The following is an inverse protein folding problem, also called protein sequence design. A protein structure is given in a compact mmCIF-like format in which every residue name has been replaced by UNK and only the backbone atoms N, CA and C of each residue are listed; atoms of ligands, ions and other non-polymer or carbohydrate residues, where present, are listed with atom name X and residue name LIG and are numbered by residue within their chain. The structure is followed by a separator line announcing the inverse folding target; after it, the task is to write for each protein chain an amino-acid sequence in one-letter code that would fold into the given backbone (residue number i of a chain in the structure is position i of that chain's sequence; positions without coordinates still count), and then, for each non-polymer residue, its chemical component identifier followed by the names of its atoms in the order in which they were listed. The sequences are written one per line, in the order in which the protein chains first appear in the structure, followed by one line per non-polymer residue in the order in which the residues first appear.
data_IF_170914602558
#
_entry.id   IF_170914602558
#
_cell.length_a   1.000
_cell.length_b   1.000
_cell.length_c   1.000
_cell.angle_alpha   90.00
_cell.angle_beta   90.00
_cell.angle_gamma   90.00
#
_symmetry.space_group_name_H-M   'P 1'
#
loop_
_entity.id
_entity.type
_entity.pdbx_description
1 polymer ?
#
# COMPACT_ATOMS: atom_id res chain seq x y z
N UNK A 1 -8.65 -28.69 3.90
CA UNK A 1 -8.88 -26.77 3.40
C UNK A 1 -10.67 -27.09 2.82
N UNK A 2 -10.95 -28.19 2.86
CA UNK A 2 -12.49 -27.76 2.33
C UNK A 2 -13.49 -27.23 3.42
N UNK A 3 -12.92 -27.57 5.01
CA UNK A 3 -13.33 -27.45 6.07
C UNK A 3 -12.82 -25.94 6.20
N UNK A 4 -11.95 -24.91 6.03
CA UNK A 4 -11.78 -23.52 6.09
C UNK A 4 -12.33 -22.95 5.03
N UNK A 5 -12.59 -23.62 3.85
CA UNK A 5 -13.21 -22.57 2.91
C UNK A 5 -15.31 -22.86 3.42
N UNK A 6 -14.97 -23.40 4.03
CA UNK A 6 -16.72 -23.88 4.78
C UNK A 6 -17.04 -22.67 5.78
N UNK A 7 -16.13 -22.29 6.35
CA UNK A 7 -15.68 -21.12 7.48
C UNK A 7 -16.40 -19.89 7.17
N UNK A 8 -17.75 -19.68 7.58
CA UNK A 8 -17.91 -18.29 7.33
C UNK A 8 -17.24 -17.19 7.48
N UNK A 9 -17.24 -15.95 7.24
CA UNK A 9 -16.68 -15.19 8.11
C UNK A 9 -17.14 -15.48 9.67
N UNK A 10 -16.47 -15.24 10.41
CA UNK A 10 -16.64 -14.85 11.76
C UNK A 10 -16.82 -13.26 11.83
N UNK A 11 -18.26 -13.05 12.07
CA UNK A 11 -18.51 -11.51 12.31
C UNK A 11 -17.18 -11.14 13.56
N UNK A 12 -16.48 -10.81 14.08
CA UNK A 12 -15.50 -10.27 14.95
C UNK A 12 -16.56 -9.12 15.22
N UNK A 13 -17.88 -9.38 16.27
CA UNK A 13 -17.84 -8.45 17.19
C UNK A 13 -17.53 -7.46 18.20
N UNK A 14 -16.79 -6.68 17.78
CA UNK A 14 -15.95 -5.64 18.38
C UNK A 14 -16.48 -5.39 19.57
N UNK A 15 -17.38 -5.61 19.99
CA UNK A 15 -18.38 -4.79 21.35
C UNK A 15 -18.22 -5.80 22.52
N UNK A 16 -16.87 -6.29 23.06
CA UNK A 16 -16.60 -6.95 24.12
C UNK A 16 -15.77 -6.17 24.59
N UNK A 17 -15.84 -5.59 26.02
CA UNK A 17 -15.01 -4.86 26.55
C UNK A 17 -13.81 -5.34 26.62
N UNK A 18 -12.80 -4.84 26.52
CA UNK A 18 -11.11 -5.16 27.46
C UNK A 18 -11.61 -4.34 29.34
N UNK A 19 -12.80 -5.20 30.05
CA UNK A 19 -12.03 -4.93 31.38
C UNK A 19 -10.08 -4.99 31.70
N UNK A 20 -9.64 -3.80 31.98
CA UNK A 20 -8.63 -3.32 32.60
C UNK A 20 -8.15 -4.83 33.56
N UNK A 21 -7.24 -5.48 33.46
CA UNK A 21 -6.22 -6.19 34.14
C UNK A 21 -4.67 -5.18 34.57
N UNK A 22 -4.73 -4.44 35.37
CA UNK A 22 -3.83 -4.12 35.78
C UNK A 22 -3.17 -4.91 36.71
N UNK A 23 -1.87 -5.48 36.04
CA UNK A 23 -1.56 -6.13 37.12
C UNK A 23 0.86 -5.27 37.56
N UNK A 24 0.69 -4.85 38.15
CA UNK A 24 1.65 -3.86 38.70
C UNK A 24 2.76 -4.71 38.61
N UNK A 25 3.91 -3.85 37.74
CA UNK A 25 5.40 -3.90 38.32
C UNK A 25 5.67 -2.57 38.85
N UNK A 26 6.32 -2.61 40.07
CA UNK A 26 6.66 -1.78 40.94
C UNK A 26 8.32 -1.82 40.56
N UNK A 27 8.73 -0.90 39.99
CA UNK A 27 10.16 -0.10 40.07
C UNK A 27 10.22 1.49 39.92
N UNK A 28 10.77 1.42 41.08
CA UNK A 28 10.90 3.31 42.29
C UNK A 28 12.10 3.47 41.45
N UNK A 29 11.70 4.80 41.00
CA UNK A 29 12.84 5.60 41.57
C UNK A 29 12.50 7.36 41.21
N UNK A 30 12.53 8.02 42.18
CA UNK A 30 12.19 9.22 42.43
C UNK A 30 13.13 10.48 41.60
N UNK A 31 12.30 11.42 41.01
CA UNK A 31 12.89 12.78 41.35
C UNK A 31 11.53 13.85 40.98
N UNK A 32 11.28 14.59 42.08
CA UNK A 32 10.54 16.05 41.88
C UNK A 32 11.57 16.81 40.86
N UNK A 33 10.27 17.45 39.81
CA UNK A 33 9.96 18.95 40.28
C UNK A 33 8.15 19.11 39.33
N UNK A 34 8.05 20.18 40.34
CA UNK A 34 6.92 20.82 39.79
C UNK A 34 6.95 21.93 38.72
N UNK A 35 6.33 21.65 37.78
CA UNK A 35 5.29 23.47 37.49
C UNK A 35 4.04 23.08 37.02
N UNK A 36 3.13 23.67 37.69
CA UNK A 36 1.94 24.20 36.99
C UNK A 36 1.51 24.52 35.37
N UNK A 37 1.10 24.85 34.93
CA UNK A 37 0.23 25.62 33.83
C UNK A 37 -1.27 24.95 33.22
N UNK A 38 -2.39 25.36 33.40
CA UNK A 38 -4.07 24.97 33.23
C UNK A 38 -3.77 25.74 31.68
N UNK A 39 -4.29 24.86 30.54
CA UNK A 39 -4.82 24.89 29.74
C UNK A 39 -6.06 24.02 29.23
N UNK A 40 -6.91 24.71 28.75
CA UNK A 40 -8.43 24.54 28.72
C UNK A 40 -8.67 23.52 27.72
N UNK A 41 -9.34 22.72 27.64
CA UNK A 41 -10.06 21.84 26.50
C UNK A 41 -11.19 22.58 25.84
N UNK A 42 -11.45 23.15 24.56
CA UNK A 42 -12.43 23.13 23.85
C UNK A 42 -11.97 21.93 22.75
N UNK A 43 -13.57 21.36 23.06
CA UNK A 43 -14.16 20.24 22.16
C UNK A 43 -14.12 20.28 20.87
N UNK A 44 -13.23 19.88 19.97
CA UNK A 44 -14.21 19.74 18.66
C UNK A 44 -14.99 19.00 18.10
N UNK A 45 -15.96 19.36 17.22
CA UNK A 45 -17.23 18.25 16.91
C UNK A 45 -16.25 16.82 16.08
N UNK A 46 -16.94 16.27 16.81
CA UNK A 46 -17.04 14.15 16.24
C UNK A 46 -17.81 14.46 15.52
N UNK A 47 -17.59 14.28 13.78
CA UNK A 47 -17.76 13.96 12.64
C UNK A 47 -17.62 12.33 12.05
N UNK A 48 -17.41 11.75 13.38
CA UNK A 48 -17.28 10.12 12.68
C UNK A 48 -18.91 9.68 11.55
N UNK A 49 -17.76 9.80 9.92
CA UNK A 49 -18.77 9.43 8.95
C UNK A 49 -18.45 8.08 9.07
N UNK A 50 -19.14 7.52 9.66
CA UNK A 50 -19.11 5.96 9.37
C UNK A 50 -19.37 5.22 7.96
N UNK A 51 -18.31 5.29 6.76
CA UNK A 51 -18.71 4.15 5.65
C UNK A 51 -19.21 2.86 5.95
N UNK A 52 -20.27 2.99 6.22
CA UNK A 52 -21.08 1.71 5.77
C UNK A 52 -20.04 1.08 4.73
N UNK A 53 -19.30 0.27 4.84
CA UNK A 53 -18.55 -0.28 3.68
C UNK A 53 -19.74 -1.84 3.73
N UNK A 54 -20.68 -1.76 3.02
CA UNK A 54 -21.22 -3.02 2.39
C UNK A 54 -20.88 -4.49 2.66
N UNK A 55 -20.89 -4.93 3.40
CA UNK A 55 -20.29 -6.35 3.34
C UNK A 55 -20.10 -6.49 1.89
N UNK A 56 -18.82 -7.18 1.82
CA UNK A 56 -18.52 -7.43 -0.17
C UNK A 56 -19.20 -9.33 0.48
N UNK A 57 -20.03 -9.82 -0.44
CA UNK A 57 -20.64 -10.75 -1.39
C UNK A 57 -19.85 -11.91 -1.50
N UNK A 58 -18.36 -11.35 -1.56
CA UNK A 58 -17.20 -12.31 -2.06
C UNK A 58 -17.05 -13.33 -1.33
N UNK A 59 -17.09 -15.00 -1.64
CA UNK A 59 -16.36 -15.57 -0.82
C UNK A 59 -14.72 -15.64 -0.87
N UNK A 60 -14.20 -16.92 0.43
CA UNK A 60 -12.79 -17.06 0.11
C UNK A 60 -12.09 -16.77 -1.12
N UNK A 61 -10.67 -16.08 -1.09
CA UNK A 61 -10.21 -16.09 -2.06
C UNK A 61 -8.49 -16.91 -1.47
N UNK A 62 -8.15 -17.90 -2.46
CA UNK A 62 -7.65 -18.81 -2.11
C UNK A 62 -6.09 -18.44 -3.12
N UNK A 63 -5.18 -18.26 -2.31
CA UNK A 63 -3.57 -17.82 -3.35
C UNK A 63 -2.88 -18.53 -2.95
N UNK A 64 -2.46 -18.87 -4.14
CA UNK A 64 -0.78 -19.57 -4.38
C UNK A 64 0.19 -19.33 -4.72
N UNK A 65 1.39 -18.74 -3.58
CA UNK A 65 2.71 -19.09 -4.53
C UNK A 65 3.51 -19.20 -5.36
N UNK A 66 3.15 -18.53 -6.75
CA UNK A 66 4.02 -19.38 -7.94
C UNK A 66 4.79 -18.91 -8.38
N UNK A 67 6.14 -18.88 -8.66
CA UNK A 67 7.44 -18.28 -9.32
C UNK A 67 6.70 -18.38 -10.84
N UNK A 68 6.03 -19.57 -11.70
CA UNK A 68 5.64 -18.95 -12.75
C UNK A 68 4.69 -18.35 -13.26
N UNK A 69 3.67 -18.00 -12.31
CA UNK A 69 2.65 -17.00 -12.41
C UNK A 69 2.46 -15.76 -12.37
N UNK A 70 1.63 -14.76 -12.74
CA UNK A 70 1.72 -13.25 -12.94
C UNK A 70 2.21 -12.59 -11.58
N UNK A 71 2.81 -11.55 -11.59
CA UNK A 71 3.46 -10.96 -10.90
C UNK A 71 2.32 -9.96 -9.82
N UNK A 72 2.65 -10.12 -8.77
CA UNK A 72 1.84 -9.57 -7.66
C UNK A 72 1.73 -8.12 -7.52
N UNK A 73 1.02 -7.37 -7.41
CA UNK A 73 1.20 -5.64 -7.76
C UNK A 73 0.49 -5.10 -6.97
N UNK A 74 0.72 -3.88 -6.65
CA UNK A 74 -0.32 -2.97 -5.93
C UNK A 74 -1.78 -2.97 -6.27
N UNK A 75 -1.71 -3.20 -7.37
CA UNK A 75 -3.41 -3.59 -8.00
C UNK A 75 -4.16 -4.84 -7.00
N UNK A 76 -3.41 -5.76 -7.18
CA UNK A 76 -3.56 -7.03 -6.87
C UNK A 76 -3.70 -6.29 -4.86
N UNK A 77 -2.91 -6.01 -4.15
CA UNK A 77 -3.02 -5.67 -3.15
C UNK A 77 -4.44 -4.90 -2.67
N UNK A 78 -4.26 -4.29 -3.82
CA UNK A 78 -6.01 -3.36 -3.20
C UNK A 78 -7.02 -3.52 -3.22
N UNK A 79 -7.34 -4.82 -4.55
CA UNK A 79 -8.01 -5.97 -5.03
C UNK A 79 -8.76 -6.75 -3.82
N UNK A 80 -7.56 -7.38 -3.14
CA UNK A 80 -7.56 -8.67 -2.35
C UNK A 80 -7.60 -7.44 -0.80
N UNK A 81 -7.05 -6.81 -0.42
CA UNK A 81 -7.79 -5.47 1.01
C UNK A 81 -9.11 -5.44 1.14
N UNK A 82 -10.07 -6.10 -0.40
CA UNK A 82 -11.30 -5.64 0.45
C UNK A 82 -11.91 -7.51 0.44
N UNK A 83 -11.20 -8.60 0.18
CA UNK A 83 -11.99 -9.42 0.97
C UNK A 83 -12.32 -9.75 2.20
N UNK A 84 -13.00 -10.67 2.23
CA UNK A 84 -13.22 -11.05 3.65
C UNK A 84 -12.73 -11.86 4.52
N UNK A 85 -11.81 -12.79 4.09
CA UNK A 85 -11.19 -13.95 4.05
C UNK A 85 -10.16 -14.68 2.98
N UNK A 86 -9.01 -14.32 3.13
CA UNK A 86 -7.90 -15.18 2.32
C UNK A 86 -7.03 -16.12 2.65
N UNK A 87 -7.30 -16.82 2.30
CA UNK A 87 -6.67 -18.84 2.45
C UNK A 87 -5.13 -18.66 1.51
N UNK A 88 -3.90 -18.59 2.70
CA UNK A 88 -2.84 -19.22 1.65
C UNK A 88 -2.23 -20.40 1.53
N UNK A 89 -1.85 -20.87 0.12
CA UNK A 89 -1.49 -22.51 0.42
C UNK A 89 0.06 -22.36 -0.31
N UNK A 90 0.98 -22.85 1.00
CA UNK A 90 2.04 -22.50 0.34
C UNK A 90 2.80 -24.56 0.55
N UNK A 91 3.41 -23.95 -0.57
CA UNK A 91 3.83 -25.49 -1.07
C UNK A 91 5.26 -25.50 -0.76
N UNK A 92 6.13 -26.62 -0.34
CA UNK A 92 7.39 -26.88 -0.35
C UNK A 92 7.66 -27.57 -1.36
N UNK A 93 9.09 -27.77 -1.53
CA UNK A 93 10.16 -28.31 -2.35
C UNK A 93 9.93 -28.01 -3.95
N UNK A 94 8.96 -29.35 -4.95
CA UNK A 94 8.47 -28.67 -5.65
C UNK A 94 7.22 -28.09 -5.92
N UNK A 95 6.64 -27.48 -4.96
CA UNK A 95 5.85 -26.72 -4.92
C UNK A 95 4.36 -27.61 -4.46
N UNK A 96 3.22 -27.26 -5.20
CA UNK A 96 1.71 -27.98 -4.40
C UNK A 96 1.38 -28.56 -6.25
N UNK A 97 0.64 -29.93 -5.53
CA UNK A 97 0.11 -30.33 -6.73
C UNK A 97 -1.06 -29.14 -7.72
N UNK A 98 -0.79 -29.50 -9.11
CA UNK A 98 -1.20 -28.80 -9.79
C UNK A 98 -3.14 -28.96 -9.99
N UNK A 99 -3.60 -30.15 -9.84
CA UNK A 99 -4.79 -30.11 -9.54
C UNK A 99 -5.65 -29.47 -8.41
N UNK A 100 -4.69 -29.25 -7.42
CA UNK A 100 -5.45 -28.27 -6.35
C UNK A 100 -5.86 -26.98 -6.70
N UNK A 101 -5.48 -26.01 -7.10
CA UNK A 101 -5.69 -24.98 -7.79
C UNK A 101 -6.69 -24.99 -9.17
N UNK A 102 -6.82 -26.20 -9.49
CA UNK A 102 -7.81 -26.20 -10.63
C UNK A 102 -9.59 -27.25 -10.03
N UNK A 103 -9.11 -27.55 -9.26
CA UNK A 103 -10.17 -28.46 -8.39
C UNK A 103 -11.03 -27.35 -8.19
N UNK A 104 -10.63 -26.34 -7.12
CA UNK A 104 -11.04 -25.37 -6.60
C UNK A 104 -11.77 -24.13 -7.14
N UNK A 105 -11.35 -23.81 -8.37
CA UNK A 105 -11.75 -22.88 -9.79
C UNK A 105 -12.82 -23.74 -10.01
N UNK A 106 -13.04 -24.99 -10.21
CA UNK A 106 -13.60 -25.84 -10.95
C UNK A 106 -15.09 -25.62 -9.79
N UNK A 107 -14.88 -25.55 -8.99
CA UNK A 107 -16.07 -25.00 -7.63
C UNK A 107 -16.51 -23.91 -7.13
N UNK A 108 -15.84 -23.44 -8.06
CA UNK A 108 -16.91 -21.79 -8.05
C UNK A 108 -15.75 -21.16 -7.26
N UNK A 109 -14.56 -21.67 -6.14
CA UNK A 109 -13.80 -20.85 -5.62
C UNK A 109 -12.74 -19.70 -6.56
N UNK A 110 -12.89 -18.32 -6.07
CA UNK A 110 -11.82 -17.20 -6.40
C UNK A 110 -10.58 -18.31 -6.09
N UNK A 111 -9.43 -18.94 -7.31
CA UNK A 111 -8.03 -19.10 -6.82
C UNK A 111 -7.26 -18.49 -7.75
N UNK A 112 -6.26 -17.87 -6.90
CA UNK A 112 -5.39 -17.10 -7.37
C UNK A 112 -3.95 -17.76 -7.48
N UNK A 113 -2.96 -17.49 -8.02
CA UNK A 113 -1.35 -17.50 -8.45
C UNK A 113 -1.18 -16.57 -8.71
N UNK A 114 0.09 -16.42 -7.53
CA UNK A 114 1.49 -14.99 -7.84
C UNK A 114 2.39 -15.28 -7.74
N UNK A 115 3.41 -14.57 -8.94
CA UNK A 115 4.84 -14.79 -8.22
C UNK A 115 5.02 -13.38 -7.59
N UNK A 116 6.03 -13.13 -6.65
CA UNK A 116 6.90 -12.06 -6.16
C UNK A 116 7.95 -11.01 -6.71
N UNK A 117 8.47 -11.82 -7.75
CA UNK A 117 9.13 -11.54 -8.51
C UNK A 117 9.96 -12.45 -9.53
N UNK A 118 10.76 -12.56 -10.29
CA UNK A 118 11.77 -13.30 -11.07
C UNK A 118 12.55 -14.37 -10.48
N UNK A 119 12.52 -15.15 -9.40
CA UNK A 119 13.48 -15.88 -8.58
C UNK A 119 12.83 -16.68 -7.67
N UNK A 120 13.33 -17.94 -7.08
CA UNK A 120 13.06 -19.47 -6.25
C UNK A 120 12.97 -19.06 -5.13
N UNK A 121 12.17 -19.10 -4.35
CA UNK A 121 12.06 -19.28 -3.14
C UNK A 121 12.28 -21.12 -2.62
N UNK A 122 12.89 -21.19 -1.42
CA UNK A 122 12.28 -22.61 -0.50
C UNK A 122 10.90 -22.88 -0.20
N UNK A 123 10.00 -22.11 -0.39
CA UNK A 123 8.72 -21.94 0.21
C UNK A 123 7.95 -20.74 -0.05
N UNK A 124 6.53 -21.37 -0.44
CA UNK A 124 6.04 -20.33 -0.39
C UNK A 124 5.77 -18.83 1.14
N UNK A 125 6.02 -19.35 2.23
CA UNK A 125 5.72 -18.75 3.24
C UNK A 125 6.55 -17.19 3.23
N UNK A 126 7.53 -17.06 2.82
CA UNK A 126 8.33 -15.63 2.42
C UNK A 126 7.59 -15.01 1.63
N UNK A 127 6.64 -15.60 0.47
CA UNK A 127 6.21 -14.46 -0.84
C UNK A 127 5.01 -14.27 0.22
N UNK A 128 4.18 -15.02 1.00
CA UNK A 128 2.86 -14.69 1.55
C UNK A 128 3.03 -14.08 2.30
N UNK A 129 4.47 -13.41 2.94
CA UNK A 129 4.52 -12.54 4.20
C UNK A 129 4.68 -10.93 3.64
N UNK A 130 5.10 -11.15 2.14
CA UNK A 130 5.02 -10.16 1.25
C UNK A 130 3.93 -9.59 1.02
N UNK A 131 3.30 -10.99 0.56
CA UNK A 131 1.58 -10.43 -0.25
C UNK A 131 0.63 -9.80 0.97
N UNK A 132 0.65 -10.39 2.14
CA UNK A 132 0.21 -9.92 3.27
C UNK A 132 0.86 -8.37 4.16
N UNK A 133 2.12 -7.98 4.37
CA UNK A 133 2.38 -6.92 3.99
C UNK A 133 1.82 -5.92 3.13
N UNK A 134 1.83 -5.83 2.46
CA UNK A 134 1.34 -5.20 0.83
C UNK A 134 -0.50 -5.30 1.19
N UNK A 135 -1.19 -6.19 1.40
CA UNK A 135 -2.50 -6.17 1.73
C UNK A 135 -2.83 -5.50 2.59
N UNK A 136 -2.27 -5.52 3.82
CA UNK A 136 -2.53 -5.87 5.53
C UNK A 136 -2.45 -3.73 5.55
N UNK A 137 -1.18 -3.22 5.13
CA UNK A 137 -1.62 -1.74 5.16
C UNK A 137 -2.31 -1.20 4.33
N UNK A 138 -2.96 -1.70 3.98
CA UNK A 138 -4.10 -1.20 2.86
C UNK A 138 -5.26 -1.04 3.84
N UNK A 139 -5.54 -1.76 4.45
CA UNK A 139 -6.82 -1.93 5.58
C UNK A 139 -7.22 -0.42 6.51
N UNK A 140 -7.92 -0.14 7.07
CA UNK A 140 -8.42 1.09 7.65
C UNK A 140 -7.84 0.77 9.02
N UNK A 141 -7.24 1.78 9.48
CA UNK A 141 -6.93 1.71 10.68
C UNK A 141 -5.56 0.76 10.77
N UNK A 142 -4.81 0.17 10.24
CA UNK A 142 -3.49 -0.10 10.18
C UNK A 142 -2.33 0.62 10.04
N UNK A 143 -2.16 1.64 9.29
CA UNK A 143 -1.35 2.99 9.37
C UNK A 143 -1.68 3.93 9.89
N UNK A 144 -0.81 4.34 10.84
CA UNK A 144 -1.03 5.56 12.03
C UNK A 144 -1.59 6.81 11.28
N UNK A 145 -1.21 6.96 10.04
CA UNK A 145 -1.43 8.02 9.37
C UNK A 145 -2.10 7.63 7.52
N UNK A 146 -3.17 7.79 7.85
CA UNK A 146 -4.20 7.21 6.43
C UNK A 146 -3.40 8.26 4.97
N UNK A 147 -3.29 9.36 5.01
CA UNK A 147 -2.48 10.01 4.13
C UNK A 147 -1.12 9.66 3.28
N UNK A 148 -0.45 8.67 4.41
CA UNK A 148 0.72 8.22 3.76
C UNK A 148 0.78 7.37 2.81
N UNK A 149 -0.18 6.68 2.32
CA UNK A 149 -0.95 5.40 1.57
C UNK A 149 -1.28 6.51 0.40
N UNK A 150 -1.60 7.91 0.14
CA UNK A 150 -2.30 8.63 -1.38
C UNK A 150 -0.90 8.71 -2.09
N UNK A 151 -0.05 8.86 -1.70
CA UNK A 151 1.38 9.92 -2.60
C UNK A 151 2.27 8.62 -2.98
N UNK A 152 2.00 7.03 -2.38
CA UNK A 152 3.29 5.92 -2.43
C UNK A 152 3.05 5.78 -3.87
N UNK A 153 4.60 5.20 -4.39
CA UNK A 153 4.94 4.17 -5.95
C UNK A 153 3.30 3.34 -5.99
N UNK A 154 3.33 3.64 -7.51
CA UNK A 154 2.05 2.61 -7.82
C UNK A 154 0.60 2.79 -7.08
N UNK A 155 0.49 3.62 -6.47
CA UNK A 155 -0.95 4.11 -6.14
C UNK A 155 -1.93 5.15 -7.22
N UNK A 156 -3.34 4.86 -7.41
CA UNK A 156 -4.08 5.66 -7.82
C UNK A 156 -4.15 5.07 -9.50
N UNK A 157 -5.10 6.05 -10.59
CA UNK A 157 -5.35 6.00 -11.53
C UNK A 157 -4.27 6.08 -12.63
N UNK A 158 -3.23 6.84 -12.15
CA UNK A 158 -2.03 7.25 -13.19
C UNK A 158 -0.66 7.03 -12.11
N UNK A 159 -0.70 5.65 -11.63
CA UNK A 159 0.52 5.06 -10.89
C UNK A 159 1.92 5.58 -11.42
N UNK A 160 2.57 6.26 -10.28
CA UNK A 160 3.75 6.74 -10.63
C UNK A 160 4.71 6.18 -9.42
N UNK A 161 5.76 5.92 -9.59
CA UNK A 161 7.05 5.70 -8.53
C UNK A 161 6.98 7.47 -8.24
N UNK A 162 7.33 7.34 -6.60
CA UNK A 162 7.47 8.26 -5.65
C UNK A 162 8.38 9.05 -6.23
N UNK A 163 8.57 10.41 -5.79
CA UNK A 163 9.37 11.16 -5.85
C UNK A 163 10.70 10.88 -4.85
N UNK A 164 11.92 11.20 -4.97
CA UNK A 164 12.89 11.01 -4.06
C UNK A 164 12.88 11.65 -2.51
N UNK A 165 12.87 11.15 -1.31
CA UNK A 165 12.34 11.18 0.09
C UNK A 165 13.97 11.61 0.47
N UNK A 166 13.67 12.73 1.49
CA UNK A 166 15.13 13.71 1.41
C UNK A 166 15.12 13.93 3.51
N UNK A 167 15.71 13.25 4.45
CA UNK A 167 15.42 13.73 5.45
C UNK A 167 17.03 14.58 6.03
N UNK A 168 16.91 15.36 7.74
CA UNK A 168 17.43 16.13 7.99
C UNK A 168 18.90 15.15 8.37
N UNK A 169 19.96 15.76 7.91
CA UNK A 169 20.35 17.78 8.10
C UNK A 169 19.91 17.65 6.62
N UNK A 170 19.97 19.08 6.11
CA UNK A 170 20.07 19.50 5.09
C UNK A 170 21.19 19.58 4.18
N UNK A 171 22.17 18.88 4.91
CA UNK A 171 23.33 18.79 4.03
C UNK A 171 23.91 17.73 4.83
N UNK A 172 24.16 16.56 3.55
CA UNK A 172 24.50 15.47 4.06
C UNK A 172 25.69 14.92 2.99
N UNK A 173 27.31 14.94 4.19
CA UNK A 173 28.76 14.74 2.79
C UNK A 173 28.98 15.82 2.29
N UNK A 174 28.65 17.06 2.52
CA UNK A 174 28.71 17.82 1.01
C UNK A 174 27.12 18.04 -0.15
N UNK A 175 26.17 16.86 -0.02
CA UNK A 175 25.08 16.66 -1.03
C UNK A 175 24.17 17.91 -0.27
N UNK A 176 23.18 19.04 -0.73
CA UNK A 176 22.48 19.38 -0.41
C UNK A 176 21.03 18.63 -0.46
N UNK A 177 19.95 18.75 0.24
CA UNK A 177 18.65 18.85 0.01
C UNK A 177 18.24 20.02 -1.03
N UNK A 178 17.66 19.51 -2.31
CA UNK A 178 16.86 20.62 -3.02
C UNK A 178 16.42 22.23 -2.35
N UNK A 179 16.41 22.87 -2.25
CA UNK A 179 16.04 24.32 -1.97
C UNK A 179 14.77 24.15 -1.96
N UNK A 180 14.22 24.44 -2.76
CA UNK A 180 12.89 24.32 -2.86
C UNK A 180 11.97 23.55 -1.82
N UNK A 181 12.04 22.53 -1.23
CA UNK A 181 11.90 21.71 -0.47
C UNK A 181 12.23 22.65 1.07
N UNK A 182 12.68 23.33 1.21
CA UNK A 182 13.03 23.92 2.51
C UNK A 182 12.48 25.29 2.25
N UNK A 183 11.76 25.33 0.99
CA UNK A 183 11.18 26.98 0.87
C UNK A 183 10.05 27.37 1.65
N UNK A 184 9.47 26.65 1.91
CA UNK A 184 8.25 26.50 2.91
C UNK A 184 6.95 27.10 1.89
N UNK A 185 7.27 27.21 0.63
CA UNK A 185 6.24 26.96 -0.62
C UNK A 185 5.02 25.99 -1.09
N UNK A 186 4.49 25.33 -0.26
CA UNK A 186 3.50 24.38 -0.45
C UNK A 186 3.05 24.14 -2.02
N UNK A 187 2.92 24.69 -2.82
CA UNK A 187 2.81 24.52 -4.25
C UNK A 187 4.02 24.17 -5.09
N UNK A 188 5.25 24.90 -4.81
CA UNK A 188 6.26 24.90 -5.48
C UNK A 188 6.80 23.44 -5.04
N UNK A 189 7.03 22.86 -3.85
CA UNK A 189 7.42 21.54 -3.11
C UNK A 189 6.57 21.03 -3.66
N UNK A 190 5.07 21.03 -3.81
CA UNK A 190 4.23 19.67 -4.35
C UNK A 190 4.26 19.68 -5.92
N UNK A 191 4.77 21.06 -7.07
CA UNK A 191 5.29 20.66 -7.98
C UNK A 191 6.79 20.13 -8.62
N UNK A 192 7.35 20.30 -7.43
CA UNK A 192 8.95 19.71 -7.38
C UNK A 192 8.91 18.78 -7.15
N UNK A 193 7.91 17.89 -6.49
CA UNK A 193 7.84 16.38 -6.11
C UNK A 193 7.12 15.35 -7.35
N UNK A 194 6.15 16.40 -8.07
CA UNK A 194 5.19 15.71 -8.99
C UNK A 194 6.41 15.47 -10.26
N UNK A 195 7.42 16.81 -10.66
CA UNK A 195 8.04 16.67 -11.69
C UNK A 195 9.13 15.78 -11.72
N UNK A 196 9.90 15.33 -10.67
CA UNK A 196 10.55 14.61 -9.52
C UNK A 196 10.15 12.89 -9.81
N UNK A 197 8.90 12.54 -9.85
CA UNK A 197 8.21 11.49 -9.95
C UNK A 197 8.19 11.21 -11.33
N UNK A 198 7.31 12.03 -12.29
CA UNK A 198 7.69 12.12 -13.51
C UNK A 198 9.38 11.58 -14.39
N UNK A 199 9.97 12.26 -13.88
CA UNK A 199 11.61 12.44 -14.16
C UNK A 199 12.27 10.86 -13.41
N UNK A 200 11.53 10.26 -12.58
CA UNK A 200 12.51 9.26 -11.85
C UNK A 200 11.70 8.08 -12.72
N UNK A 201 10.03 8.13 -12.52
CA UNK A 201 9.76 7.03 -13.42
C UNK A 201 9.78 6.84 -14.91
N UNK A 202 10.18 7.96 -15.57
CA UNK A 202 10.87 8.11 -17.47
C UNK A 202 12.32 7.03 -16.80
N UNK A 203 12.76 7.37 -16.34
CA UNK A 203 14.44 6.87 -15.97
C UNK A 203 14.22 5.36 -15.48
N UNK A 204 13.41 4.90 -14.54
CA UNK A 204 13.24 3.72 -14.10
C UNK A 204 12.06 2.73 -14.30
N UNK A 205 11.23 3.09 -15.12
CA UNK A 205 9.89 2.64 -15.31
C UNK A 205 9.01 3.28 -15.69
N UNK A 206 9.80 3.23 -17.58
CA UNK A 206 9.23 3.87 -18.51
C UNK A 206 7.82 3.22 -18.85
N UNK A 207 7.41 2.24 -18.44
CA UNK A 207 6.13 1.30 -19.34
C UNK A 207 5.07 2.08 -18.58
N UNK A 208 5.51 2.48 -16.69
CA UNK A 208 4.28 3.49 -16.37
C UNK A 208 3.64 4.92 -16.85
N UNK A 209 4.84 5.29 -17.38
CA UNK A 209 4.46 6.55 -18.48
C UNK A 209 3.85 5.87 -19.32
N UNK A 210 3.86 5.48 -20.46
CA UNK A 210 3.51 4.62 -21.37
C UNK A 210 1.78 3.98 -21.13
N UNK A 211 1.56 3.66 -19.76
CA UNK A 211 0.56 3.50 -19.10
C UNK A 211 -0.81 4.82 -18.58
N UNK A 212 0.08 5.86 -18.91
CA UNK A 212 -0.56 7.06 -18.14
C UNK A 212 -1.81 7.70 -19.11
N UNK A 213 -3.28 8.30 -18.69
CA UNK A 213 -3.92 8.55 -19.62
C UNK A 213 -3.68 9.73 -19.64
N UNK A 214 -3.41 10.42 -20.74
CA UNK A 214 -3.42 11.54 -21.51
C UNK A 214 -4.67 12.64 -20.84
N UNK A 215 -5.35 12.12 -20.64
CA UNK A 215 -6.58 12.83 -20.55
C UNK A 215 -6.75 13.64 -18.62
N UNK A 216 -6.24 13.07 -17.89
CA UNK A 216 -6.04 13.40 -16.70
C UNK A 216 -4.56 14.00 -16.42
N UNK A 217 -3.81 14.01 -17.60
CA UNK A 217 -2.31 14.96 -17.38
C UNK A 217 -2.84 16.71 -16.89
N UNK A 218 -2.49 16.85 -16.51
CA UNK A 218 -2.30 18.82 -16.00
C UNK A 218 -1.05 19.32 -17.33
N UNK A 219 -1.56 20.97 -17.54
CA UNK A 219 -0.43 21.50 -18.49
C UNK A 219 0.82 21.33 -18.11
N UNK A 220 1.26 21.20 -16.76
CA UNK A 220 2.58 20.90 -15.85
C UNK A 220 3.33 19.49 -16.64
N UNK A 221 2.24 18.66 -16.10
CA UNK A 221 2.65 17.42 -16.04
C UNK A 221 2.90 16.78 -18.12
N UNK A 222 2.28 17.28 -19.00
CA UNK A 222 2.73 17.46 -20.05
C UNK A 222 3.68 17.98 -20.52
N UNK A 223 4.60 19.36 -20.14
CA UNK A 223 5.35 20.25 -20.33
C UNK A 223 6.52 19.17 -19.65
N UNK A 224 6.37 18.37 -18.32
CA UNK A 224 7.61 17.95 -18.56
C UNK A 224 8.03 16.42 -18.85
N UNK A 225 6.75 15.88 -19.08
CA UNK A 225 7.07 14.41 -19.95
C UNK A 225 7.49 15.00 -21.61
N UNK A 226 7.09 16.11 -22.09
CA UNK A 226 7.23 16.52 -23.94
C UNK A 226 8.80 17.30 -23.35
N UNK A 227 9.38 17.70 -22.22
CA UNK A 227 10.67 17.67 -21.85
C UNK A 227 11.99 16.55 -21.78
N UNK A 228 10.86 15.58 -21.50
CA UNK A 228 11.61 14.49 -21.51
C UNK A 228 11.31 13.34 -22.59
N UNK A 229 11.17 13.68 -23.96
CA UNK A 229 10.75 13.22 -25.20
C UNK A 229 9.63 12.37 -25.73
N UNK A 230 8.39 12.84 -24.63
CA UNK A 230 7.56 11.95 -24.44
C UNK A 230 6.06 12.73 -25.56
N UNK A 231 5.58 12.57 -26.10
CA UNK A 231 4.63 12.78 -27.15
C UNK A 231 3.19 12.30 -25.99
N UNK A 232 2.36 13.82 -26.08
CA UNK A 232 1.38 13.26 -25.14
C UNK A 232 -0.10 14.17 -25.28
N UNK A 233 -0.22 14.18 -27.26
CA UNK A 233 -1.34 14.72 -27.64
C UNK A 233 -2.34 13.41 -27.95
N UNK A 234 -2.07 11.93 -27.68
CA UNK A 234 -2.78 10.71 -27.57
C UNK A 234 -3.35 10.53 -26.66
N UNK A 235 -4.01 9.71 -26.69
CA UNK A 235 -4.70 8.75 -25.61
C UNK A 235 -3.92 8.58 -24.18
N UNK A 236 -2.70 7.98 -24.69
CA UNK A 236 -1.37 7.56 -23.95
C UNK A 236 0.15 8.34 -24.64
N UNK A 237 0.51 8.60 -23.35
CA UNK A 237 2.25 9.09 -23.93
C UNK A 237 3.00 7.91 -24.84
N UNK A 238 3.84 8.20 -25.65
CA UNK A 238 4.70 7.53 -26.62
C UNK A 238 5.76 7.89 -26.65
N UNK A 239 6.96 7.35 -26.06
CA UNK A 239 8.38 7.92 -26.47
C UNK A 239 8.70 8.34 -27.90
N UNK A 240 9.18 9.36 -28.23
CA UNK A 240 9.87 10.04 -29.53
C UNK A 240 11.02 8.88 -29.86
#
# INVERSE_FOLDING_TARGET
LDELLQLAPAVIDNTENIEDSADSFDTGDSCDTADSDTAQSSAGPENSEKTDIAPSSAGPVLIFPNPSAPLFTQQDATELSHADHLLFGCGRYEGYDARIPQYYRAQGIDVREYSIGDYVLNGGEVAVSVMLEAITRLLPGFMGNAESIVEESYTGENALLEHRQYTKPAEWRGIKVPDVLLSGNHAKVDRFRRDEALEKTDELRPDLIEALDCAKLDKADRKTLMSLGWEVSGPYPRKR
#
